data_IF_704067711099
#
_entry.id   IF_704067711099
#
_cell.length_a   1.000
_cell.length_b   1.000
_cell.length_c   1.000
_cell.angle_alpha   90.00
_cell.angle_beta   90.00
_cell.angle_gamma   90.00
#
_symmetry.space_group_name_H-M   'P 1'
#
loop_
_entity.id
_entity.type
_entity.pdbx_description
1 polymer ?
#
# COMPACT_ATOMS: atom_id res chain seq x y z
N UNK A 1 -9.62 5.81 -15.26
CA UNK A 1 -9.64 4.45 -15.79
C UNK A 1 -8.37 4.46 -16.53
N UNK A 2 -8.15 4.31 -17.65
CA UNK A 2 -6.51 4.40 -18.41
C UNK A 2 -5.38 4.31 -17.64
N UNK A 3 -5.11 5.66 -16.88
CA UNK A 3 -4.33 6.09 -15.68
C UNK A 3 -4.04 5.15 -14.91
N UNK A 4 -5.13 4.82 -14.44
CA UNK A 4 -5.18 3.93 -13.09
C UNK A 4 -5.83 2.38 -13.56
N UNK A 5 -5.28 1.72 -14.69
CA UNK A 5 -5.08 0.56 -15.12
C UNK A 5 -3.65 0.42 -15.55
N UNK A 6 -2.67 1.28 -15.87
CA UNK A 6 -1.20 1.39 -16.10
C UNK A 6 -1.24 1.30 -14.72
N UNK A 7 -1.63 1.85 -13.42
CA UNK A 7 -1.02 2.27 -11.95
C UNK A 7 -1.30 0.45 -11.37
N UNK A 8 -2.29 -0.06 -12.34
CA UNK A 8 -2.49 -1.65 -11.86
C UNK A 8 -2.19 -2.53 -12.34
N UNK A 9 -0.93 -2.57 -13.13
CA UNK A 9 0.05 -3.25 -13.93
C UNK A 9 -0.87 -3.81 -15.10
N UNK A 10 -1.66 -3.10 -15.86
CA UNK A 10 -2.73 -2.51 -17.20
C UNK A 10 -3.62 -3.89 -16.37
N UNK A 11 -4.15 -4.31 -15.61
CA UNK A 11 -5.47 -5.00 -15.77
C UNK A 11 -5.64 -4.35 -14.04
N UNK A 12 -7.24 -4.24 -14.43
CA UNK A 12 -8.23 -3.91 -13.04
C UNK A 12 -8.58 -5.18 -12.54
N UNK A 13 -9.10 -5.34 -11.63
CA UNK A 13 -9.71 -5.98 -10.77
C UNK A 13 -11.01 -6.15 -11.95
N UNK A 14 -12.00 -5.49 -12.52
CA UNK A 14 -12.89 -5.71 -13.05
C UNK A 14 -12.58 -6.47 -14.40
N UNK A 15 -11.35 -6.19 -14.84
CA UNK A 15 -11.16 -7.51 -16.56
C UNK A 15 -10.67 -8.83 -15.72
N UNK A 16 -10.38 -9.10 -14.27
CA UNK A 16 -9.92 -10.12 -13.84
C UNK A 16 -11.13 -11.00 -13.69
N UNK A 17 -12.39 -10.28 -13.80
CA UNK A 17 -13.72 -10.52 -13.30
C UNK A 17 -14.43 -11.19 -14.68
N UNK A 18 -14.33 -10.04 -16.10
CA UNK A 18 -14.58 -10.57 -16.84
C UNK A 18 -14.10 -11.80 -17.34
N UNK A 19 -12.72 -11.71 -17.48
CA UNK A 19 -11.65 -12.62 -17.81
C UNK A 19 -11.87 -14.15 -17.42
N UNK A 20 -12.43 -14.31 -16.08
CA UNK A 20 -12.73 -15.34 -15.10
C UNK A 20 -14.06 -16.22 -15.39
N UNK A 21 -15.31 -15.00 -15.95
CA UNK A 21 -16.44 -15.31 -17.27
C UNK A 21 -16.03 -15.49 -17.91
N UNK A 22 -14.78 -15.73 -19.13
CA UNK A 22 -14.99 -16.32 -19.92
C UNK A 22 -14.92 -15.30 -21.23
N UNK A 23 -14.60 -14.16 -21.15
CA UNK A 23 -14.59 -13.03 -21.67
C UNK A 23 -13.63 -13.03 -22.20
N UNK A 24 -12.75 -13.06 -23.16
CA UNK A 24 -11.45 -13.14 -23.98
C UNK A 24 -11.17 -11.70 -24.51
N UNK A 25 -10.50 -10.92 -24.00
CA UNK A 25 -9.70 -9.80 -24.36
C UNK A 25 -10.39 -8.65 -23.88
N UNK A 26 -10.41 -9.13 -22.22
CA UNK A 26 -11.37 -8.02 -21.69
C UNK A 26 -10.91 -6.33 -21.59
N UNK A 27 -9.46 -6.66 -21.38
CA UNK A 27 -8.56 -5.04 -21.55
C UNK A 27 -9.16 -4.82 -23.19
N UNK A 28 -9.60 -5.23 -23.63
CA UNK A 28 -9.99 -4.27 -25.38
C UNK A 28 -11.53 -3.66 -25.10
N UNK A 29 -12.10 -4.41 -24.26
CA UNK A 29 -13.72 -4.43 -24.69
C UNK A 29 -14.27 -3.51 -23.33
N UNK A 30 -12.74 -3.33 -21.92
CA UNK A 30 -13.44 -2.30 -21.03
C UNK A 30 -11.94 -1.37 -20.84
N UNK A 31 -12.41 -0.17 -20.68
CA UNK A 31 -13.78 0.48 -20.61
C UNK A 31 -14.65 1.02 -22.27
N UNK A 32 -16.07 0.36 -22.68
CA UNK A 32 -15.89 1.23 -23.93
C UNK A 32 -16.35 2.50 -23.67
N UNK A 33 -15.43 2.91 -25.68
CA UNK A 33 -15.23 3.81 -25.90
C UNK A 33 -16.41 4.47 -26.83
N UNK A 34 -17.63 3.79 -27.05
CA UNK A 34 -18.88 4.04 -27.86
C UNK A 34 -19.83 3.27 -27.31
N UNK A 35 -21.19 3.56 -27.63
CA UNK A 35 -22.21 3.11 -27.63
C UNK A 35 -22.07 1.46 -28.29
N UNK A 36 -22.09 1.14 -29.56
CA UNK A 36 -21.50 -0.05 -29.80
C UNK A 36 -20.61 -1.12 -29.54
N UNK A 37 -19.18 -0.25 -28.70
CA UNK A 37 -19.12 -0.96 -27.33
C UNK A 37 -19.10 -1.23 -26.45
N UNK A 38 -20.24 -0.53 -26.17
CA UNK A 38 -20.99 -0.80 -24.83
C UNK A 38 -21.95 -2.07 -25.02
N UNK A 39 -22.21 -1.93 -25.87
CA UNK A 39 -23.76 -3.33 -26.49
C UNK A 39 -22.95 -4.61 -26.64
N UNK A 40 -21.83 -4.65 -27.24
CA UNK A 40 -20.73 -5.73 -27.40
C UNK A 40 -20.15 -5.97 -25.84
N UNK A 41 -19.77 -5.37 -25.61
CA UNK A 41 -19.60 -6.19 -23.60
C UNK A 41 -20.54 -6.51 -23.43
N UNK A 42 -22.19 -5.77 -22.90
CA UNK A 42 -23.23 -6.04 -22.39
C UNK A 42 -23.28 -7.66 -23.07
N UNK A 43 -23.84 -7.70 -24.55
CA UNK A 43 -23.86 -8.89 -25.02
C UNK A 43 -22.90 -9.87 -24.96
N UNK A 44 -21.31 -9.58 -24.31
CA UNK A 44 -19.94 -10.47 -23.81
C UNK A 44 -20.78 -11.27 -22.81
N UNK A 45 -21.44 -10.17 -21.52
CA UNK A 45 -21.51 -10.25 -20.55
C UNK A 45 -22.79 -11.34 -20.23
N UNK A 46 -23.73 -11.09 -21.37
CA UNK A 46 -24.77 -12.13 -21.08
C UNK A 46 -24.23 -13.05 -21.63
N UNK A 47 -23.51 -13.65 -22.41
CA UNK A 47 -23.02 -15.21 -23.14
C UNK A 47 -22.06 -15.51 -22.36
N UNK A 48 -21.36 -15.11 -20.71
CA UNK A 48 -20.58 -15.37 -20.35
C UNK A 48 -20.46 -16.64 -19.52
N UNK A 49 -19.95 -17.28 -18.77
CA UNK A 49 -19.86 -18.57 -18.03
C UNK A 49 -19.95 -18.27 -16.54
N UNK A 50 -20.89 -17.12 -16.30
CA UNK A 50 -21.12 -16.93 -15.05
C UNK A 50 -23.15 -16.70 -14.82
N UNK A 51 -23.44 -17.24 -13.94
CA UNK A 51 -25.14 -17.43 -13.24
C UNK A 51 -25.21 -15.61 -13.64
N UNK A 52 -26.80 -16.08 -13.80
CA UNK A 52 -27.43 -14.76 -13.97
C UNK A 52 -27.07 -13.39 -12.89
N UNK A 53 -26.87 -14.01 -11.71
CA UNK A 53 -26.56 -13.34 -10.50
C UNK A 53 -25.62 -12.49 -10.61
N UNK A 54 -24.22 -13.24 -11.35
CA UNK A 54 -22.99 -12.70 -11.22
C UNK A 54 -22.87 -11.75 -12.48
N UNK A 55 -23.61 -12.15 -13.74
CA UNK A 55 -23.71 -11.77 -14.96
C UNK A 55 -24.96 -10.10 -14.94
N UNK A 56 -25.57 -10.12 -13.68
CA UNK A 56 -26.56 -8.78 -13.60
C UNK A 56 -25.19 -8.02 -12.56
N UNK A 57 -24.56 -8.63 -11.66
CA UNK A 57 -23.58 -7.58 -10.99
C UNK A 57 -22.07 -7.08 -11.48
N UNK A 58 -21.78 -7.70 -12.85
CA UNK A 58 -21.04 -6.88 -13.41
C UNK A 58 -21.93 -5.82 -14.44
N UNK A 59 -22.97 -6.20 -14.44
CA UNK A 59 -24.02 -5.12 -15.46
C UNK A 59 -24.15 -3.62 -14.32
N UNK A 60 -24.81 -4.11 -12.98
CA UNK A 60 -24.71 -3.22 -12.10
C UNK A 60 -23.36 -2.60 -11.89
N UNK A 61 -21.92 -3.37 -11.89
CA UNK A 61 -21.16 -2.73 -11.68
C UNK A 61 -20.68 -1.47 -13.20
N UNK A 62 -20.90 -1.36 -14.31
CA UNK A 62 -21.56 -0.70 -15.24
C UNK A 62 -21.60 0.22 -15.62
N UNK A 63 -23.20 0.04 -14.59
CA UNK A 63 -24.02 0.96 -14.46
C UNK A 63 -23.43 2.35 -13.47
N UNK A 64 -22.88 1.70 -12.40
CA UNK A 64 -22.29 2.54 -11.28
C UNK A 64 -21.27 3.84 -11.75
N UNK A 65 -20.82 3.34 -12.93
CA UNK A 65 -20.08 4.24 -14.00
C UNK A 65 -20.46 5.75 -13.76
N UNK A 66 -21.75 5.68 -14.10
CA UNK A 66 -22.57 6.43 -14.08
C UNK A 66 -22.76 7.78 -13.35
N UNK A 67 -22.64 7.24 -12.08
CA UNK A 67 -22.69 7.68 -11.05
C UNK A 67 -23.93 8.29 -10.85
N UNK A 68 -25.29 8.00 -11.33
CA UNK A 68 -26.41 8.62 -11.00
C UNK A 68 -27.68 7.95 -10.42
N UNK A 69 -27.46 6.88 -9.95
CA UNK A 69 -28.10 6.14 -8.97
C UNK A 69 -29.36 5.16 -9.97
N UNK A 70 -28.39 4.69 -11.33
CA UNK A 70 -29.53 3.87 -11.89
C UNK A 70 -29.19 2.30 -11.42
N UNK A 71 -28.12 2.13 -11.09
CA UNK A 71 -27.66 1.09 -10.56
C UNK A 71 -28.37 0.47 -9.26
N UNK A 72 -29.04 1.41 -8.77
CA UNK A 72 -29.92 0.99 -7.52
C UNK A 72 -31.12 0.27 -7.52
N UNK A 73 -31.83 1.03 -8.81
CA UNK A 73 -33.01 0.34 -9.63
C UNK A 73 -32.76 -0.79 -10.17
N UNK A 74 -31.24 -1.36 -10.61
CA UNK A 74 -31.42 -1.97 -11.21
C UNK A 74 -31.04 -3.09 -10.31
N UNK A 75 -30.36 -2.85 -9.52
CA UNK A 75 -30.36 -4.05 -8.36
C UNK A 75 -31.52 -4.54 -8.22
N UNK A 76 -32.60 -3.91 -7.70
CA UNK A 76 -33.59 -3.74 -7.10
C UNK A 76 -34.88 -4.77 -8.08
N UNK A 77 -34.71 -4.18 -9.14
CA UNK A 77 -35.57 -4.97 -9.92
C UNK A 77 -34.87 -6.53 -10.85
N UNK A 78 -33.39 -6.52 -10.42
CA UNK A 78 -32.90 -7.89 -11.16
C UNK A 78 -32.39 -8.47 -9.67
N UNK A 79 -33.53 -8.26 -8.78
CA UNK A 79 -33.28 -8.77 -7.14
C UNK A 79 -31.80 -9.17 -6.88
N UNK A 80 -30.86 -8.56 -6.71
CA UNK A 80 -29.34 -9.12 -7.24
C UNK A 80 -29.41 -8.73 -4.78
N UNK A 81 -29.03 -10.23 -4.75
CA UNK A 81 -28.51 -10.11 -3.32
C UNK A 81 -27.68 -9.21 -2.94
N UNK A 82 -27.37 -8.77 -1.80
CA UNK A 82 -26.91 -7.61 -1.15
C UNK A 82 -25.39 -8.07 -1.06
N UNK A 83 -24.87 -9.08 -0.75
CA UNK A 83 -23.55 -9.22 -1.17
C UNK A 83 -23.08 -9.36 -2.23
N UNK A 84 -23.71 -9.36 -3.07
CA UNK A 84 -23.10 -8.72 -5.02
C UNK A 84 -22.78 -7.37 -5.06
N UNK A 85 -23.80 -6.81 -4.76
CA UNK A 85 -24.03 -5.05 -4.61
C UNK A 85 -22.98 -4.88 -4.09
N UNK A 86 -22.97 -5.22 -2.59
CA UNK A 86 -21.27 -4.36 -1.45
C UNK A 86 -20.09 -4.97 -2.42
N UNK A 87 -19.90 -5.89 -2.81
CA UNK A 87 -18.58 -6.25 -3.77
C UNK A 87 -18.59 -5.72 -4.88
N UNK A 88 -19.48 -5.70 -5.83
CA UNK A 88 -19.31 -4.69 -6.55
C UNK A 88 -19.11 -3.11 -6.77
N UNK A 89 -19.59 -3.03 -5.43
CA UNK A 89 -19.59 -1.01 -5.14
C UNK A 89 -17.79 -0.94 -4.48
N UNK A 90 -17.74 -2.32 -3.98
CA UNK A 90 -15.86 -2.58 -3.17
C UNK A 90 -14.99 -2.38 -4.15
N UNK A 91 -14.83 -3.21 -5.14
CA UNK A 91 -14.71 -3.20 -6.67
C UNK A 91 -14.42 -1.82 -7.11
N UNK A 92 -15.61 -1.13 -7.75
CA UNK A 92 -15.37 -0.11 -8.22
C UNK A 92 -14.77 1.04 -7.65
N UNK A 93 -14.98 0.88 -5.94
CA UNK A 93 -13.64 2.20 -5.73
C UNK A 93 -12.79 1.68 -5.53
N UNK A 94 -12.00 0.54 -5.88
CA UNK A 94 -10.87 0.29 -5.97
C UNK A 94 -10.08 0.30 -7.41
N UNK A 95 -11.18 0.01 -8.24
CA UNK A 95 -10.78 0.01 -9.71
C UNK A 95 -10.81 1.85 -10.12
N UNK A 96 -11.80 2.17 -9.99
CA UNK A 96 -11.74 3.61 -10.36
C UNK A 96 -10.63 4.55 -9.23
N UNK A 97 -10.35 3.87 -8.15
CA UNK A 97 -9.62 5.08 -7.09
C UNK A 97 -10.33 6.06 -6.41
N UNK A 98 -11.38 5.99 -6.62
CA UNK A 98 -12.16 6.89 -5.75
C UNK A 98 -12.38 6.56 -4.28
N UNK A 99 -12.37 7.07 -3.58
CA UNK A 99 -12.84 6.55 -2.10
C UNK A 99 -12.26 5.32 -1.80
N UNK A 100 -11.47 4.83 -1.81
CA UNK A 100 -10.98 3.89 -1.79
C UNK A 100 -11.12 2.82 -0.15
N UNK A 101 -10.57 3.85 0.64
CA UNK A 101 -11.50 3.88 2.09
C UNK A 101 -12.92 3.04 2.49
N UNK A 102 -13.50 3.63 1.77
CA UNK A 102 -15.08 3.01 1.78
C UNK A 102 -15.13 2.02 0.85
N UNK A 103 -14.22 1.35 -0.07
CA UNK A 103 -13.90 0.01 -0.59
C UNK A 103 -13.46 -1.00 0.34
N UNK A 104 -12.54 -0.52 0.94
CA UNK A 104 -11.69 -1.19 2.29
C UNK A 104 -12.93 -1.53 3.52
N UNK A 105 -14.04 -0.37 3.41
CA UNK A 105 -14.90 -0.68 4.68
C UNK A 105 -15.64 -1.50 4.09
N UNK A 106 -16.10 -1.37 2.90
CA UNK A 106 -17.29 -2.72 2.10
C UNK A 106 -16.69 -3.77 2.14
N UNK A 107 -16.01 -3.96 2.09
CA UNK A 107 -14.77 -5.29 1.73
C UNK A 107 -14.59 -6.13 3.41
N UNK A 108 -14.63 -5.13 4.86
CA UNK A 108 -14.87 -5.97 6.06
C UNK A 108 -16.11 -6.50 6.39
N UNK A 109 -17.08 -5.88 5.39
CA UNK A 109 -18.52 -7.54 5.60
C UNK A 109 -17.86 -8.74 5.44
N UNK A 110 -18.69 -9.49 6.56
CA UNK A 110 -18.02 -11.19 7.06
C UNK A 110 -18.33 -11.68 5.66
N UNK A 111 -19.89 -11.08 5.12
CA UNK A 111 -20.59 -12.05 4.13
C UNK A 111 -19.97 -12.09 2.71
N UNK A 112 -18.62 -11.59 2.74
CA UNK A 112 -18.25 -11.72 1.28
C UNK A 112 -17.00 -12.58 1.27
N UNK A 113 -16.59 -13.15 0.24
CA UNK A 113 -15.57 -13.59 0.00
C UNK A 113 -14.74 -12.88 -1.24
N UNK A 114 -13.75 -12.31 -1.49
CA UNK A 114 -12.98 -11.55 -1.38
C UNK A 114 -11.45 -12.26 -2.10
N UNK A 115 -11.79 -12.82 -3.37
CA UNK A 115 -10.97 -13.80 -4.17
C UNK A 115 -9.87 -12.77 -4.70
N UNK A 116 -9.63 -11.53 -4.64
CA UNK A 116 -8.48 -10.78 -5.72
C UNK A 116 -7.73 -10.26 -5.06
N UNK A 117 -7.37 -10.97 -3.60
CA UNK A 117 -6.46 -10.01 -2.79
C UNK A 117 -5.01 -9.20 -3.07
N UNK A 118 -4.46 -9.85 -4.15
CA UNK A 118 -3.00 -9.20 -4.89
C UNK A 118 -3.37 -8.02 -5.62
N UNK A 119 -4.75 -7.97 -6.35
CA UNK A 119 -5.47 -6.87 -6.82
C UNK A 119 -6.09 -5.46 -5.98
N UNK A 120 -6.36 -6.34 -4.81
CA UNK A 120 -6.84 -5.21 -3.95
C UNK A 120 -5.56 -5.06 -3.41
N UNK A 121 -4.93 -5.60 -2.93
CA UNK A 121 -3.41 -4.77 -2.38
C UNK A 121 -2.41 -3.68 -3.56
N UNK A 122 -2.26 -4.14 -4.52
CA UNK A 122 -2.27 -3.32 -5.61
C UNK A 122 -3.37 -1.89 -5.59
N UNK A 123 -3.89 -2.09 -5.39
CA UNK A 123 -5.43 -0.99 -5.45
C UNK A 123 -5.12 0.10 -4.34
N UNK A 124 -4.98 -0.35 -2.96
CA UNK A 124 -4.71 0.22 -1.40
C UNK A 124 -3.04 0.93 -2.02
N UNK A 125 -1.93 -0.16 -2.50
CA UNK A 125 -0.72 0.32 -2.64
C UNK A 125 -1.03 2.13 -3.44
N UNK A 126 -2.02 1.84 -4.05
CA UNK A 126 -2.06 3.40 -4.52
C UNK A 126 -2.82 4.55 -3.83
N UNK A 127 -3.18 4.28 -2.66
CA UNK A 127 -3.61 5.79 -2.07
C UNK A 127 -2.89 6.59 -1.54
N UNK A 128 -3.82 7.61 -1.02
CA UNK A 128 -2.21 8.71 -0.43
C UNK A 128 -0.95 7.89 0.99
N UNK A 129 -2.23 7.25 1.61
CA UNK A 129 -0.99 6.35 2.82
C UNK A 129 -1.15 4.57 2.46
N UNK A 130 -0.63 3.95 1.92
CA UNK A 130 -1.00 2.92 1.33
C UNK A 130 -0.66 2.15 2.45
N UNK A 131 0.16 2.34 3.66
CA UNK A 131 0.67 1.53 4.54
C UNK A 131 -0.62 1.32 5.88
N UNK A 132 -1.09 2.55 5.89
CA UNK A 132 -2.26 2.63 6.27
C UNK A 132 -3.61 1.74 6.23
N UNK A 133 -3.74 1.85 5.05
CA UNK A 133 -4.88 0.97 4.12
C UNK A 133 -4.89 -0.45 3.62
N UNK A 134 -3.25 -0.68 3.48
CA UNK A 134 -3.01 -2.16 3.54
C UNK A 134 -3.27 -2.75 4.85
N UNK A 135 -2.98 -2.22 5.92
CA UNK A 135 -2.72 -3.01 7.28
C UNK A 135 -4.93 -2.74 8.06
N UNK A 136 -5.58 -1.72 7.61
CA UNK A 136 -6.79 -1.90 7.91
C UNK A 136 -7.13 -2.51 6.94
N UNK A 137 -6.72 -2.96 5.73
CA UNK A 137 -7.51 -4.14 4.91
C UNK A 137 -7.24 -5.52 5.75
N UNK A 138 -6.23 -5.86 5.55
CA UNK A 138 -5.39 -7.27 6.24
C UNK A 138 -5.88 -7.43 7.82
N UNK A 139 -6.39 -6.20 8.81
CA UNK A 139 -6.69 -6.56 10.08
C UNK A 139 -8.56 -6.55 10.16
N UNK A 140 -8.97 -6.39 8.94
CA UNK A 140 -10.46 -6.55 9.20
C UNK A 140 -10.92 -7.22 8.23
N UNK A 141 -10.34 -7.87 7.30
CA UNK A 141 -10.80 -8.70 6.17
C UNK A 141 -9.94 -10.19 6.47
N UNK A 142 -8.83 -9.97 7.54
CA UNK A 142 -8.34 -11.27 7.85
C UNK A 142 -7.85 -12.40 6.32
N UNK A 143 -6.89 -11.76 5.37
CA UNK A 143 -7.60 -12.26 3.88
C UNK A 143 -6.34 -13.46 3.90
N UNK A 144 -6.32 -14.60 3.31
CA UNK A 144 -5.00 -15.22 3.02
C UNK A 144 -4.07 -15.35 2.19
N UNK A 145 -3.23 -14.41 2.73
CA UNK A 145 -2.07 -14.13 2.30
C UNK A 145 -1.43 -14.67 1.47
N UNK A 146 -1.13 -15.89 0.03
CA UNK A 146 -0.84 -16.88 -0.26
C UNK A 146 0.57 -15.72 -0.86
N UNK A 147 0.50 -14.94 -1.94
CA UNK A 147 1.40 -14.46 -3.02
C UNK A 147 2.31 -13.85 -1.83
N UNK A 148 3.97 -13.97 -2.42
CA UNK A 148 5.21 -13.22 -1.60
C UNK A 148 5.39 -11.61 -1.68
N UNK A 149 4.58 -11.28 -2.60
CA UNK A 149 4.75 -9.58 -3.08
C UNK A 149 3.45 -9.24 -2.02
N UNK A 150 2.33 -9.92 -1.76
CA UNK A 150 1.42 -9.28 -0.70
C UNK A 150 1.82 -9.56 0.76
N UNK A 151 2.47 -10.33 0.84
CA UNK A 151 3.01 -10.50 2.50
C UNK A 151 3.92 -9.60 2.72
N UNK A 152 4.98 -9.19 1.64
CA UNK A 152 5.92 -7.99 1.52
C UNK A 152 5.41 -6.72 1.63
N UNK A 153 4.14 -6.37 1.21
CA UNK A 153 3.88 -5.10 0.78
C UNK A 153 2.83 -5.34 2.79
N UNK A 154 2.37 -6.27 3.18
CA UNK A 154 1.83 -6.10 4.33
C UNK A 154 3.19 -5.81 5.61
N UNK A 155 4.30 -7.16 5.75
CA UNK A 155 5.24 -6.88 6.30
C UNK A 155 6.12 -5.40 6.26
N UNK A 156 6.02 -4.72 5.17
CA UNK A 156 6.36 -3.52 5.07
C UNK A 156 5.61 -2.70 5.76
N UNK A 157 3.91 -2.42 5.74
CA UNK A 157 3.00 -1.95 6.25
C UNK A 157 3.05 -1.96 7.68
N UNK A 158 3.29 -2.95 8.38
CA UNK A 158 3.66 -3.17 9.62
C UNK A 158 4.81 -2.73 10.14
N UNK A 159 5.99 -2.92 9.10
CA UNK A 159 6.74 -1.97 10.14
C UNK A 159 6.75 -0.49 9.89
N UNK A 160 6.59 0.01 9.06
CA UNK A 160 5.40 2.05 8.91
C UNK A 160 5.30 1.68 10.15
N UNK A 161 4.18 1.00 11.05
CA UNK A 161 4.13 1.16 12.09
C UNK A 161 4.36 1.00 13.57
N UNK A 162 5.15 -0.36 13.23
CA UNK A 162 5.83 -1.49 14.52
C UNK A 162 6.62 -1.74 14.03
N UNK A 163 7.92 -2.01 14.13
CA UNK A 163 8.92 -2.73 14.35
C UNK A 163 8.84 -4.21 14.59
N UNK A 164 7.98 -4.24 16.47
CA UNK A 164 7.70 -5.16 16.99
C UNK A 164 6.31 -6.04 15.78
N UNK A 165 5.80 -5.25 15.92
CA UNK A 165 4.72 -5.60 14.54
C UNK A 165 4.83 -6.99 13.56
N UNK A 166 6.04 -6.22 12.75
CA UNK A 166 6.43 -6.86 11.65
C UNK A 166 7.54 -7.74 11.87
N UNK A 167 7.78 -8.11 12.92
CA UNK A 167 8.70 -9.07 13.73
C UNK A 167 8.13 -10.04 14.25
N UNK A 168 6.94 -9.83 14.59
CA UNK A 168 5.97 -10.74 15.10
C UNK A 168 5.31 -11.71 14.12
N UNK A 169 5.10 -10.59 12.92
CA UNK A 169 4.52 -11.54 11.68
C UNK A 169 5.34 -12.70 10.94
N UNK A 170 6.98 -12.08 10.49
CA UNK A 170 7.55 -13.23 10.32
C UNK A 170 7.79 -14.27 10.82
N UNK A 171 7.46 -14.34 12.58
CA UNK A 171 7.73 -15.46 13.12
C UNK A 171 6.33 -16.44 13.28
N UNK A 172 4.78 -15.75 12.59
CA UNK A 172 4.15 -16.93 12.54
C UNK A 172 4.37 -17.75 11.30
N UNK A 173 5.81 -17.73 10.50
CA UNK A 173 6.14 -18.39 9.87
C UNK A 173 7.49 -19.68 9.94
N UNK A 174 7.00 -21.07 9.72
CA UNK A 174 7.87 -21.86 9.68
C UNK A 174 9.24 -21.79 9.60
N UNK A 175 10.39 -22.05 10.40
CA UNK A 175 11.66 -21.84 10.41
C UNK A 175 12.22 -22.29 9.21
N UNK A 176 11.87 -23.32 8.75
CA UNK A 176 12.15 -24.36 7.21
C UNK A 176 11.57 -23.19 6.03
N UNK A 177 10.85 -22.48 5.87
CA UNK A 177 9.75 -21.42 5.36
C UNK A 177 10.46 -20.53 4.57
N UNK A 178 10.75 -20.48 3.29
CA UNK A 178 11.29 -19.30 2.27
C UNK A 178 10.86 -18.20 2.51
N UNK A 179 9.94 -17.73 2.90
CA UNK A 179 9.31 -16.53 3.38
C UNK A 179 10.16 -16.21 4.19
N UNK A 180 10.39 -16.46 5.34
CA UNK A 180 10.77 -16.26 6.64
C UNK A 180 11.79 -15.12 6.72
N UNK A 181 13.13 -15.47 5.91
CA UNK A 181 14.45 -15.25 5.78
C UNK A 181 14.18 -13.95 4.96
N UNK A 182 13.65 -14.10 3.77
CA UNK A 182 13.15 -12.62 2.73
C UNK A 182 12.16 -11.66 4.01
N UNK A 183 10.91 -12.17 4.27
CA UNK A 183 10.59 -11.22 5.12
C UNK A 183 11.58 -10.31 5.97
N UNK A 184 12.56 -10.93 6.74
CA UNK A 184 13.43 -10.41 7.73
C UNK A 184 14.11 -9.65 6.78
N UNK A 185 14.79 -10.18 5.99
CA UNK A 185 15.40 -8.74 5.37
C UNK A 185 14.47 -7.60 4.85
N UNK A 186 13.48 -8.02 4.35
CA UNK A 186 12.79 -6.89 3.42
C UNK A 186 12.41 -5.78 4.50
N UNK A 187 11.78 -6.50 6.14
CA UNK A 187 11.78 -5.21 6.93
C UNK A 187 12.84 -4.51 7.53
N UNK A 188 14.08 -5.05 8.08
CA UNK A 188 15.65 -4.44 7.92
C UNK A 188 15.86 -3.71 7.10
N UNK A 189 15.98 -4.09 5.81
CA UNK A 189 16.00 -2.87 4.86
C UNK A 189 14.70 -1.84 4.58
N UNK A 190 14.03 -2.24 5.12
CA UNK A 190 12.88 -0.93 5.46
C UNK A 190 13.28 -0.02 6.60
N UNK A 191 13.69 -1.18 7.57
CA UNK A 191 13.70 0.00 8.33
C UNK A 191 14.97 0.88 8.69
N UNK A 192 16.26 0.32 8.10
CA UNK A 192 17.30 0.99 8.16
C UNK A 192 17.62 1.66 6.71
N UNK A 193 17.78 3.36 6.95
CA UNK A 193 18.49 3.94 6.32
C UNK A 193 18.97 3.50 4.93
N UNK A 194 18.90 3.57 4.23
CA UNK A 194 20.22 2.96 2.75
C UNK A 194 21.34 3.98 2.50
N UNK A 195 21.51 5.10 2.92
CA UNK A 195 22.52 6.16 3.32
C UNK A 195 22.18 6.59 4.65
N UNK A 196 23.70 5.78 5.22
CA UNK A 196 24.51 6.50 6.39
C UNK A 196 24.62 8.07 5.99
N UNK A 197 23.99 9.16 6.63
CA UNK A 197 24.35 10.08 6.32
C UNK A 197 26.07 10.29 6.80
N UNK A 198 27.04 10.61 5.92
CA UNK A 198 28.45 10.75 6.36
C UNK A 198 28.97 11.56 7.60
N UNK A 199 27.77 12.01 8.32
CA UNK A 199 28.02 13.20 9.17
C UNK A 199 28.19 11.80 10.89
N UNK A 200 27.82 10.68 10.75
CA UNK A 200 28.38 10.07 11.64
C UNK A 200 29.43 9.36 12.38
N UNK A 201 30.68 9.65 11.18
CA UNK A 201 31.94 9.26 11.08
C UNK A 201 33.16 9.92 11.65
N UNK A 202 32.37 11.22 11.20
CA UNK A 202 33.75 12.44 11.43
C UNK A 202 33.84 12.94 13.22
N UNK A 203 33.29 12.68 14.05
CA UNK A 203 33.29 12.71 15.49
C UNK A 203 34.43 12.50 16.16
N UNK A 204 34.72 11.98 16.10
CA UNK A 204 36.12 11.99 16.87
C UNK A 204 37.26 13.58 17.03
N UNK A 205 37.15 14.24 18.00
CA UNK A 205 38.19 15.11 18.31
C UNK A 205 39.52 13.91 18.59
N UNK A 206 40.67 14.70 17.47
CA UNK A 206 41.67 13.69 18.12
C UNK A 206 42.16 14.56 19.06
N UNK A 207 42.31 13.38 20.39
CA UNK A 207 43.17 13.43 21.42
C UNK A 207 44.42 13.45 21.11
N UNK A 208 44.92 15.05 20.82
CA UNK A 208 46.13 15.58 20.63
C UNK A 208 46.92 15.46 22.05
N UNK A 209 47.43 14.59 22.61
CA UNK A 209 48.35 14.07 24.13
C UNK A 209 49.79 14.70 23.29
N UNK A 210 50.14 15.68 24.69
CA UNK A 210 51.17 16.55 24.06
C UNK A 210 52.36 15.43 25.07
N UNK A 211 53.41 15.12 24.73
CA UNK A 211 54.57 14.15 25.16
C UNK A 211 55.34 15.13 25.41
N UNK A 212 56.50 14.91 26.38
CA UNK A 212 57.45 15.49 27.77
C UNK A 212 58.57 15.60 26.88
N UNK A 213 59.40 16.63 27.81
CA UNK A 213 60.58 16.59 28.18
C UNK A 213 61.00 17.87 27.19
N UNK A 214 61.98 18.99 27.72
CA UNK A 214 62.76 19.54 28.56
C UNK A 214 63.40 21.04 28.72
N UNK A 215 63.40 22.12 29.83
CA UNK A 215 64.32 22.64 30.35
C UNK A 215 64.90 23.59 29.98
N UNK A 216 64.51 24.86 30.39
CA UNK A 216 65.67 25.88 31.31
C UNK A 216 65.14 26.88 31.07
N UNK A 217 65.06 27.57 32.53
CA UNK A 217 65.35 28.88 32.93
C UNK A 217 66.37 29.98 32.68
N UNK A 218 66.17 31.21 32.80
CA UNK A 218 66.65 31.71 33.94
C UNK A 218 65.85 32.94 34.74
N UNK A 219 66.08 33.49 35.83
CA UNK A 219 65.23 34.50 36.18
C UNK A 219 65.85 35.77 36.13
N UNK A 220 65.10 36.69 35.64
CA UNK A 220 65.00 38.32 36.63
C UNK A 220 64.02 38.84 36.64
N UNK A 221 63.42 39.48 38.10
CA UNK A 221 63.75 40.65 38.18
C UNK A 221 62.75 42.02 37.76
N UNK A 222 61.58 42.61 37.89
CA UNK A 222 61.86 43.39 38.55
C UNK A 222 60.30 44.24 39.15
N UNK A 223 59.97 44.61 40.08
CA UNK A 223 58.81 45.77 40.34
C UNK A 223 57.64 46.04 39.68
N UNK A 224 56.78 45.66 41.06
CA UNK A 224 55.18 47.13 40.99
C UNK A 224 55.90 48.11 40.67
N UNK A 225 55.05 49.15 40.29
CA UNK A 225 53.99 50.04 41.38
C UNK A 225 52.24 49.68 40.62
N UNK A 226 51.75 49.87 42.10
CA UNK A 226 50.27 50.37 42.19
C UNK A 226 50.49 52.35 41.99
N UNK A 227 49.01 51.92 41.30
CA UNK A 227 48.22 53.66 41.14
C UNK A 227 47.16 53.31 40.79
N UNK A 228 45.90 53.57 41.68
CA UNK A 228 44.54 54.21 41.13
C UNK A 228 44.99 56.12 41.52
N UNK A 229 44.24 56.79 40.63
CA UNK A 229 42.91 57.01 41.11
C UNK A 229 41.70 57.75 39.84
N UNK A 230 40.60 57.65 40.39
CA UNK A 230 39.51 59.09 39.90
C UNK A 230 39.01 59.10 39.24
N UNK A 231 37.82 58.91 39.17
CA UNK A 231 36.37 59.70 38.38
C UNK A 231 36.42 60.44 37.33
N UNK A 232 34.84 60.19 36.48
CA UNK A 232 33.69 60.87 37.17
C UNK A 232 32.48 59.65 36.61
#
# INVERSE_FOLDING_TARGET
IEAQRVRMSDTLIFDVLLSKGGIRHADSLYPPASVDGLERLLEAICNCTYDAVKQDSLIYFLLKWHQDGREMDFSESRCIQPQFVILADAYWHLDTGINVERGVSLLADQRLTADYITKIIQALSLSPDPHAAIRKYVRTVQPLLTEPQDMDAYAIALADSSLAEAWAYQRSFAEKSPARPRLVRKIIDFCLPREWPDCALRGRPSDSAPSPHSEAAPRATESAPRAAPHHV
#
